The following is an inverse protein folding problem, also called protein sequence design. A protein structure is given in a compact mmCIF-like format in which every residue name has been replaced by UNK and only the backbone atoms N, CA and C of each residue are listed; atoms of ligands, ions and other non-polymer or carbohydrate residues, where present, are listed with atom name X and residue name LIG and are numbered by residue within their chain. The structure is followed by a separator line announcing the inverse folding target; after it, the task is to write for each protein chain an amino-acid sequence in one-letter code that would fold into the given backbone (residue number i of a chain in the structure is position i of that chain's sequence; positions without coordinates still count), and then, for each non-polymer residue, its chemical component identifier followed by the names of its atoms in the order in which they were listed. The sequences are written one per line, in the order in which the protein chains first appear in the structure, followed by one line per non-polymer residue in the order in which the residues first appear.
data_IF_140696619853
#
_entry.id   IF_140696619853
#
_cell.length_a   1.000
_cell.length_b   1.000
_cell.length_c   1.000
_cell.angle_alpha   90.00
_cell.angle_beta   90.00
_cell.angle_gamma   90.00
#
_symmetry.space_group_name_H-M   'P 1'
#
loop_
_entity.id
_entity.type
_entity.pdbx_description
1 polymer ?
#
# COMPACT_ATOMS: atom_id res chain seq x y z
N UNK A 1 -11.32 -13.96 -14.65
CA UNK A 1 -10.21 -13.59 -14.16
C UNK A 1 -10.11 -13.50 -12.67
N UNK A 2 -8.76 -14.39 -12.21
CA UNK A 2 -8.70 -14.03 -10.79
C UNK A 2 -7.45 -12.78 -11.00
N UNK A 3 -7.76 -12.11 -9.85
CA UNK A 3 -6.97 -10.77 -9.01
C UNK A 3 -5.77 -11.51 -8.54
N UNK A 4 -4.57 -10.63 -8.36
CA UNK A 4 -3.24 -11.05 -7.36
C UNK A 4 -4.01 -11.60 -6.34
N UNK A 5 -4.88 -10.57 -5.36
CA UNK A 5 -5.12 -10.52 -4.29
C UNK A 5 -6.08 -11.85 -4.05
N UNK A 6 -7.17 -12.29 -4.94
CA UNK A 6 -7.78 -13.55 -5.18
C UNK A 6 -6.46 -14.79 -5.19
N UNK A 7 -5.49 -14.52 -5.30
CA UNK A 7 -4.33 -15.97 -5.61
C UNK A 7 -3.67 -15.30 -4.10
N UNK A 8 -3.99 -14.87 -3.00
CA UNK A 8 -3.30 -14.88 -1.58
C UNK A 8 -3.01 -15.56 -1.16
N UNK A 9 -3.55 -16.83 -0.52
CA UNK A 9 -3.49 -18.08 -0.42
C UNK A 9 -2.51 -19.40 -1.39
N UNK A 10 -2.07 -19.16 -2.39
CA UNK A 10 -0.91 -19.57 -3.05
C UNK A 10 0.55 -18.79 -2.26
N UNK A 11 0.74 -17.83 -2.45
CA UNK A 11 1.71 -17.03 -2.07
C UNK A 11 1.79 -16.56 -0.51
N UNK A 12 1.18 -16.92 0.64
CA UNK A 12 1.34 -16.65 1.82
C UNK A 12 2.99 -17.01 2.21
N UNK A 13 3.09 -18.24 1.83
CA UNK A 13 5.05 -18.42 1.87
C UNK A 13 6.07 -17.29 1.84
N UNK A 14 5.60 -16.37 0.85
CA UNK A 14 6.75 -15.30 0.38
C UNK A 14 6.53 -14.18 1.67
N UNK A 15 4.84 -14.13 2.56
CA UNK A 15 4.65 -13.28 3.72
C UNK A 15 5.54 -14.02 5.60
N UNK A 16 5.65 -15.40 4.89
CA UNK A 16 5.43 -15.84 6.59
C UNK A 16 6.62 -15.42 7.19
N UNK A 17 6.65 -14.86 8.76
CA UNK A 17 7.69 -14.54 9.32
C UNK A 17 7.93 -13.16 9.39
N UNK A 18 7.20 -12.53 7.97
CA UNK A 18 7.91 -11.01 7.33
C UNK A 18 6.61 -9.82 8.06
N UNK A 19 6.73 -8.76 8.39
CA UNK A 19 6.48 -7.59 8.29
C UNK A 19 6.12 -7.09 7.34
N UNK A 20 5.22 -6.67 7.17
CA UNK A 20 4.58 -6.76 5.60
C UNK A 20 4.10 -4.91 5.52
N UNK A 21 4.45 -3.67 4.82
CA UNK A 21 3.85 -2.75 4.11
C UNK A 21 3.47 -2.57 3.31
N UNK A 22 1.72 -2.25 3.05
CA UNK A 22 1.18 -2.10 1.36
C UNK A 22 1.21 -0.74 1.23
N UNK A 23 1.37 -0.80 0.08
CA UNK A 23 0.89 0.54 -0.71
C UNK A 23 -0.60 0.54 -1.71
N UNK A 24 -1.30 1.35 -1.45
CA UNK A 24 -2.91 0.79 -2.09
C UNK A 24 -3.72 1.93 -1.88
N UNK A 25 -5.04 1.99 -2.29
CA UNK A 25 -6.33 2.83 -2.76
C UNK A 25 -7.45 2.11 -3.26
N UNK A 26 -8.28 2.65 -3.04
CA UNK A 26 -9.52 2.13 -3.05
C UNK A 26 -9.90 1.44 -4.53
N UNK A 27 -8.87 1.34 -5.62
CA UNK A 27 -8.69 0.43 -6.54
C UNK A 27 -7.96 -1.05 -5.79
N UNK A 28 -7.80 -0.80 -4.85
CA UNK A 28 -7.14 -2.60 -4.92
C UNK A 28 -8.29 -3.02 -3.33
N UNK A 29 -8.82 -4.17 -4.82
CA UNK A 29 -10.23 -5.17 -4.14
C UNK A 29 -9.73 -6.34 -4.92
N UNK A 30 -10.21 -6.83 -4.02
CA UNK A 30 -10.62 -8.33 -4.71
C UNK A 30 -11.67 -8.91 -5.46
N UNK A 31 -12.19 -9.92 -6.01
CA UNK A 31 -13.18 -10.09 -6.66
C UNK A 31 -14.40 -10.31 -6.10
N UNK A 32 -14.30 -9.72 -4.66
CA UNK A 32 -15.50 -9.51 -3.95
C UNK A 32 -15.75 -8.27 -3.62
N UNK A 33 -15.30 -7.53 -3.75
CA UNK A 33 -14.93 -6.08 -3.48
C UNK A 33 -14.43 -5.92 -2.20
N UNK A 34 -13.92 -6.63 -1.41
CA UNK A 34 -13.17 -6.71 -0.39
C UNK A 34 -12.09 -5.24 -0.62
N UNK A 35 -11.57 -4.78 0.62
CA UNK A 35 -10.46 -4.16 0.27
C UNK A 35 -9.31 -5.08 0.52
N UNK A 36 -7.79 -4.60 -0.24
CA UNK A 36 -6.81 -5.37 -0.35
C UNK A 36 -6.00 -5.28 1.30
N UNK A 37 -6.12 -4.17 1.95
CA UNK A 37 -5.87 -4.10 3.42
C UNK A 37 -6.70 -4.77 4.13
N UNK A 38 -7.82 -5.16 4.26
CA UNK A 38 -8.93 -6.19 5.00
C UNK A 38 -8.66 -7.32 4.29
N UNK A 39 -7.94 -7.78 3.49
CA UNK A 39 -7.75 -9.11 3.03
C UNK A 39 -6.51 -9.46 3.98
N UNK A 40 -5.24 -8.64 3.71
CA UNK A 40 -4.31 -8.88 3.71
C UNK A 40 -4.14 -9.19 5.19
N UNK A 41 -4.29 -8.18 6.22
CA UNK A 41 -4.87 -8.10 8.06
C UNK A 41 -4.77 -9.87 8.24
N UNK A 42 -5.49 -10.32 7.22
CA UNK A 42 -6.12 -11.28 7.44
C UNK A 42 -5.40 -12.82 8.30
N UNK A 43 -4.07 -12.63 7.01
CA UNK A 43 -3.79 -13.45 6.79
C UNK A 43 -1.98 -13.20 6.46
N UNK A 44 -1.87 -11.68 6.86
CA UNK A 44 -0.17 -11.64 7.14
C UNK A 44 0.45 -10.52 8.31
N UNK A 45 1.21 -10.60 8.35
CA UNK A 45 1.52 -9.48 10.05
C UNK A 45 1.70 -7.79 8.91
N UNK A 46 0.80 -7.34 8.75
CA UNK A 46 0.23 -6.07 8.27
C UNK A 46 0.87 -5.24 9.12
N UNK A 47 1.82 -4.48 8.64
CA UNK A 47 2.18 -3.49 9.81
C UNK A 47 1.55 -1.64 9.87
N UNK A 48 1.78 -1.10 8.69
CA UNK A 48 1.67 -0.09 8.37
C UNK A 48 1.33 -0.06 6.63
N UNK A 49 0.28 1.08 6.42
CA UNK A 49 -0.37 1.12 4.77
C UNK A 49 0.45 2.29 4.78
N UNK A 50 0.60 3.07 3.28
CA UNK A 50 0.87 3.97 2.26
C UNK A 50 -0.35 4.03 1.58
N UNK A 51 -0.45 5.41 1.36
CA UNK A 51 -1.86 5.72 0.36
C UNK A 51 -1.16 7.14 -0.33
N UNK A 52 -1.24 6.67 -2.06
CA UNK A 52 -0.84 7.67 -2.64
C UNK A 52 -1.86 8.76 -2.53
N UNK A 53 -2.56 9.84 -3.62
CA UNK A 53 -3.21 10.82 -3.33
C UNK A 53 -5.00 10.09 -3.12
N UNK A 54 -5.95 10.71 -2.41
CA UNK A 54 -7.30 10.57 -2.10
C UNK A 54 -6.77 9.51 -0.97
N UNK A 55 -6.06 9.03 0.02
CA UNK A 55 -6.31 7.82 0.49
C UNK A 55 -6.17 6.46 0.48
N UNK A 56 -6.04 5.63 1.30
CA UNK A 56 -6.66 4.32 1.16
C UNK A 56 -8.30 4.12 0.66
N UNK A 57 -9.12 5.00 1.26
CA UNK A 57 -10.52 4.74 1.24
C UNK A 57 -11.25 5.45 0.13
N UNK A 58 -10.73 6.75 -0.90
CA UNK A 58 -11.27 7.42 -1.80
C UNK A 58 -11.88 8.62 -0.49
N UNK A 59 -11.74 8.89 0.43
CA UNK A 59 -12.33 9.96 1.72
C UNK A 59 -11.60 11.01 1.81
N UNK A 60 -10.46 11.51 1.27
CA UNK A 60 -9.74 12.43 1.38
C UNK A 60 -10.31 13.75 -0.53
N UNK A 61 -10.49 14.83 0.10
CA UNK A 61 -10.78 15.81 -1.12
C UNK A 61 -9.22 15.38 -2.17
N UNK A 62 -9.35 16.20 -2.90
CA UNK A 62 -8.02 15.94 -4.04
C UNK A 62 -7.23 17.17 -3.10
N UNK A 63 -6.16 17.26 -3.51
CA UNK A 63 -5.04 18.53 -3.18
C UNK A 63 -5.16 18.65 -1.84
N UNK A 64 -5.88 17.68 -0.56
CA UNK A 64 -5.84 17.72 0.88
C UNK A 64 -4.30 16.87 1.61
N UNK A 65 -3.60 17.57 2.22
CA UNK A 65 -2.06 17.12 2.49
C UNK A 65 -2.70 16.73 3.62
N UNK A 66 -2.58 15.42 4.15
CA UNK A 66 -2.21 14.55 5.45
C UNK A 66 -1.25 13.89 5.52
N UNK A 67 -0.24 13.75 5.93
CA UNK A 67 0.75 13.35 6.27
C UNK A 67 0.46 11.89 6.62
N UNK A 68 0.15 11.68 7.77
CA UNK A 68 -0.22 10.90 8.25
C UNK A 68 -2.08 10.57 9.06
N UNK A 69 -2.46 9.64 9.29
CA UNK A 69 -3.72 9.40 9.95
C UNK A 69 -3.32 7.91 10.53
N UNK A 70 -4.51 7.42 11.67
CA UNK A 70 -5.00 5.93 11.96
C UNK A 70 -5.87 5.65 11.21
N UNK A 71 -5.71 4.54 10.80
CA UNK A 71 -7.24 3.67 10.52
C UNK A 71 -7.78 3.09 11.62
N UNK A 72 -8.94 3.34 12.01
CA UNK A 72 -9.88 2.77 13.35
C UNK A 72 -10.12 1.41 13.35
N UNK A 73 -10.44 1.43 12.02
CA UNK A 73 -11.14 -0.03 10.84
C UNK A 73 -9.70 -1.53 11.03
N UNK A 74 -8.85 -0.71 10.62
CA UNK A 74 -7.67 -1.38 10.44
C UNK A 74 -6.63 -1.15 12.17
N UNK A 75 -6.68 -0.42 12.48
CA UNK A 75 -5.47 -0.40 13.79
C UNK A 75 -4.36 0.06 13.27
N UNK A 76 -4.19 0.20 12.05
CA UNK A 76 -3.00 0.82 11.34
C UNK A 76 -3.00 2.18 10.90
N UNK A 77 -1.63 2.57 10.67
CA UNK A 77 -0.86 3.77 10.69
C UNK A 77 -1.12 3.84 8.99
N UNK A 78 -1.55 5.09 8.57
CA UNK A 78 -1.75 5.39 6.78
C UNK A 78 -0.62 6.31 6.90
N UNK A 79 0.41 6.43 5.80
CA UNK A 79 1.43 7.08 5.33
C UNK A 79 0.84 8.03 3.89
N UNK A 80 0.95 9.04 3.91
CA UNK A 80 0.85 9.34 2.41
C UNK A 80 1.76 9.70 1.91
N UNK A 81 1.65 8.90 0.53
CA UNK A 81 2.85 9.43 -0.63
C UNK A 81 2.73 10.40 -1.53
N UNK A 82 1.96 11.37 -1.44
CA UNK A 82 1.25 12.85 -2.17
C UNK A 82 2.38 13.77 -1.45
N UNK A 83 2.62 14.52 -2.94
CA UNK A 83 2.79 16.44 -2.21
C UNK A 83 4.25 15.73 -2.08
N UNK A 84 5.00 16.51 -0.89
CA UNK A 84 6.80 16.64 -1.15
C UNK A 84 7.33 15.24 -0.73
N UNK A 85 6.59 14.28 0.37
CA UNK A 85 7.08 12.95 0.48
C UNK A 85 6.37 11.88 -0.32
N UNK A 86 6.93 12.03 -1.52
CA UNK A 86 6.36 10.72 -2.62
C UNK A 86 7.45 9.19 -2.82
N UNK A 87 8.44 9.52 -2.19
CA UNK A 87 8.78 8.26 -1.75
C UNK A 87 9.37 7.95 -0.07
N UNK A 88 8.93 7.00 0.38
CA UNK A 88 8.48 6.40 1.65
C UNK A 88 10.21 6.22 2.45
N UNK A 89 10.11 7.48 3.14
CA UNK A 89 11.68 7.52 3.91
C UNK A 89 12.12 6.22 4.85
N UNK A 90 13.18 6.53 4.95
CA UNK A 90 14.00 4.93 5.77
C UNK A 90 13.68 4.81 7.05
N UNK A 91 12.98 5.73 7.98
CA UNK A 91 12.38 5.34 8.90
C UNK A 91 11.04 4.78 8.85
N UNK A 92 9.93 5.44 7.98
CA UNK A 92 8.76 4.72 7.76
C UNK A 92 8.78 2.92 7.33
N UNK A 93 9.85 2.72 6.66
CA UNK A 93 10.23 1.62 6.25
C UNK A 93 11.10 0.60 7.30
N UNK A 94 11.46 0.84 8.38
CA UNK A 94 12.43 0.10 9.31
C UNK A 94 11.53 -0.81 10.05
N UNK A 95 10.17 -0.77 10.13
CA UNK A 95 9.74 -2.07 10.84
C UNK A 95 8.69 -3.07 9.46
N UNK A 96 9.15 -3.06 8.65
CA UNK A 96 8.85 -4.08 7.17
C UNK A 96 10.07 -4.66 7.10
N UNK A 97 9.62 -5.77 6.53
CA UNK A 97 10.67 -6.64 5.41
C UNK A 97 10.00 -6.98 3.68
N UNK A 98 8.97 -7.02 3.92
CA UNK A 98 8.26 -6.59 2.60
C UNK A 98 7.36 -5.34 2.58
N UNK A 99 7.53 -5.03 1.13
CA UNK A 99 6.76 -3.84 0.49
C UNK A 99 5.83 -4.11 -0.26
N UNK A 100 4.37 -4.06 -0.49
CA UNK A 100 3.37 -4.80 -1.18
C UNK A 100 2.85 -4.02 -1.94
N UNK A 101 2.13 -3.71 -2.94
CA UNK A 101 2.18 -3.04 -3.95
C UNK A 101 0.19 -3.39 -4.53
N UNK A 102 -0.23 -2.69 -4.69
CA UNK A 102 -1.63 -3.05 -4.63
C UNK A 102 -2.98 -2.03 -5.41
N UNK A 103 -2.67 -1.50 -6.03
CA UNK A 103 -3.85 -0.70 -7.31
C UNK A 103 -3.86 -0.82 -8.56
N UNK A 104 -4.71 -0.45 -9.04
CA UNK A 104 -4.99 0.07 -10.56
C UNK A 104 -4.79 1.22 -11.37
N UNK A 105 -3.84 0.63 -11.78
CA UNK A 105 -3.39 1.77 -13.26
C UNK A 105 -4.55 2.23 -14.30
N UNK A 106 -4.52 3.05 -14.77
CA UNK A 106 -5.05 2.49 -15.94
C UNK A 106 -4.54 2.97 -17.33
N UNK A 107 -3.09 3.35 -17.03
CA UNK A 107 -2.46 3.29 -18.15
C UNK A 107 -2.43 4.63 -18.73
N UNK A 108 -3.13 6.20 -18.28
CA UNK A 108 -3.09 6.68 -18.72
C UNK A 108 -2.23 8.35 -18.31
N UNK A 109 -1.57 8.54 -19.11
CA UNK A 109 -0.24 9.53 -18.51
C UNK A 109 -0.52 10.65 -17.80
N UNK A 110 -1.75 10.95 -17.20
CA UNK A 110 -1.81 12.18 -16.22
C UNK A 110 -1.80 10.92 -14.61
N UNK A 111 -2.00 9.87 -14.63
CA UNK A 111 -1.92 8.78 -13.30
C UNK A 111 -0.44 8.78 -13.11
N UNK A 112 -0.68 9.33 -11.55
CA UNK A 112 0.88 9.04 -10.87
C UNK A 112 1.68 7.56 -10.49
N UNK A 113 0.49 6.61 -10.60
CA UNK A 113 0.81 5.45 -9.48
C UNK A 113 1.33 4.97 -9.96
N UNK A 114 2.31 4.96 -11.20
CA UNK A 114 3.42 3.80 -11.66
C UNK A 114 4.51 4.95 -11.33
N UNK A 115 4.81 6.10 -11.40
CA UNK A 115 5.49 6.47 -10.08
C UNK A 115 5.85 6.36 -8.93
N UNK A 116 4.78 6.15 -8.23
CA UNK A 116 4.30 5.74 -6.53
C UNK A 116 5.19 4.55 -6.85
N UNK A 117 4.81 3.38 -7.59
CA UNK A 117 5.62 2.36 -7.75
C UNK A 117 7.03 2.21 -7.53
N UNK A 118 7.44 2.87 -8.61
CA UNK A 118 8.65 3.32 -9.08
C UNK A 118 9.82 3.90 -7.73
N UNK A 119 9.51 4.93 -7.12
CA UNK A 119 9.51 5.79 -6.04
C UNK A 119 9.61 4.62 -4.71
N UNK A 120 9.11 3.47 -4.94
CA UNK A 120 8.76 2.67 -3.30
C UNK A 120 9.82 1.77 -3.88
N UNK A 121 10.31 1.07 -5.20
CA UNK A 121 10.68 0.18 -5.15
C UNK A 121 12.29 0.50 -5.21
N UNK A 122 12.61 2.05 -5.41
CA UNK A 122 13.59 2.38 -5.28
C UNK A 122 13.89 2.80 -3.28
N UNK A 123 13.29 2.84 -3.05
CA UNK A 123 13.33 2.68 -1.11
C UNK A 123 13.31 1.55 -0.89
N UNK A 124 12.72 0.44 -1.10
CA UNK A 124 12.47 -1.07 -0.72
C UNK A 124 14.36 -1.30 -1.04
N UNK A 125 14.75 -1.23 -2.48
CA UNK A 125 15.88 -1.30 -2.60
C UNK A 125 17.26 -0.69 -2.03
N UNK A 126 17.30 1.09 -1.94
CA UNK A 126 18.16 1.53 -0.61
C UNK A 126 18.05 1.31 0.95
N UNK A 127 16.99 0.04 1.38
CA UNK A 127 16.76 -0.35 2.51
C UNK A 127 16.87 -1.53 2.79
N UNK A 128 17.02 -2.43 1.69
CA UNK A 128 17.34 -3.90 1.29
C UNK A 128 16.29 -4.58 1.81
N UNK A 129 14.63 -3.82 1.46
CA UNK A 129 13.61 -4.57 1.43
C UNK A 129 13.04 -5.10 0.23
#
# INVERSE_FOLDING_TARGET
MKLGIDRLTSYLHIFENKRVGLITNPTGVNSKLELTPEVLKKHVNLKVLFAPEHGIRGDKEAGVHVDSYFDEKLELTVHSLYGKNKKPSKELLEDIDILAFDMQDVGLRFYTYIYTMAYAMMAAAENNI
#
